data_IF_633229256799
#
_entry.id   IF_633229256799
#
_cell.length_a   1.000
_cell.length_b   1.000
_cell.length_c   1.000
_cell.angle_alpha   90.00
_cell.angle_beta   90.00
_cell.angle_gamma   90.00
#
_symmetry.space_group_name_H-M   'P 1'
#
loop_
_entity.id
_entity.type
_entity.pdbx_description
1 polymer ?
#
# COMPACT_ATOMS: atom_id res chain seq x y z
N UNK A 1 -19.71 15.41 11.01
CA UNK A 1 -19.51 16.02 12.15
C UNK A 1 -20.97 16.96 12.50
N UNK A 2 -21.12 17.71 11.94
CA UNK A 2 -22.33 18.76 12.74
C UNK A 2 -23.80 18.20 13.25
N UNK A 3 -24.06 16.97 12.62
CA UNK A 3 -24.72 15.87 12.82
C UNK A 3 -24.59 14.79 14.48
N UNK A 4 -23.48 15.23 14.45
CA UNK A 4 -22.65 14.60 15.48
C UNK A 4 -22.36 15.36 16.91
N UNK A 5 -22.61 16.43 16.93
CA UNK A 5 -22.64 17.42 17.73
C UNK A 5 -20.94 17.47 18.10
N UNK A 6 -20.08 17.41 17.39
CA UNK A 6 -19.04 17.94 17.37
C UNK A 6 -18.49 18.97 17.75
N UNK A 7 -17.80 18.77 19.34
CA UNK A 7 -16.77 20.00 19.81
C UNK A 7 -16.13 20.58 18.55
N UNK A 8 -15.87 21.95 18.40
CA UNK A 8 -14.71 22.52 17.89
C UNK A 8 -13.06 21.93 17.97
N UNK A 9 -12.60 21.40 18.58
CA UNK A 9 -11.53 20.36 18.86
C UNK A 9 -11.58 18.90 18.43
N UNK A 10 -12.97 18.58 18.00
CA UNK A 10 -13.22 17.34 16.91
C UNK A 10 -13.40 17.54 16.07
N UNK A 11 -13.59 19.12 15.57
CA UNK A 11 -13.71 19.42 13.92
C UNK A 11 -12.70 19.60 13.43
N UNK A 12 -11.68 20.00 14.22
CA UNK A 12 -10.32 20.22 13.92
C UNK A 12 -9.56 18.73 13.56
N UNK A 13 -10.19 17.65 14.55
CA UNK A 13 -9.37 15.95 14.12
C UNK A 13 -10.36 15.59 12.89
N UNK A 14 -10.45 16.27 12.09
CA UNK A 14 -12.29 15.42 11.43
C UNK A 14 -11.24 14.31 10.61
N UNK A 15 -9.92 13.96 10.19
CA UNK A 15 -9.54 12.92 9.49
C UNK A 15 -9.73 11.52 10.21
N UNK A 16 -9.23 11.41 11.63
CA UNK A 16 -9.41 10.54 12.68
C UNK A 16 -11.16 9.89 12.71
N UNK A 17 -11.88 10.85 12.70
CA UNK A 17 -13.18 10.63 12.45
C UNK A 17 -13.81 10.37 11.42
N UNK A 18 -13.44 10.83 9.82
CA UNK A 18 -13.51 10.64 8.90
C UNK A 18 -12.86 9.34 8.58
N UNK A 19 -11.92 8.92 9.19
CA UNK A 19 -11.02 7.28 8.92
C UNK A 19 -12.43 6.23 9.84
N UNK A 20 -12.15 6.36 10.97
CA UNK A 20 -12.84 5.66 11.64
C UNK A 20 -14.49 5.33 11.22
N UNK A 21 -15.32 6.42 11.30
CA UNK A 21 -16.85 6.57 10.87
C UNK A 21 -16.70 6.28 9.55
N UNK A 22 -15.98 5.66 8.51
CA UNK A 22 -16.21 5.37 7.31
C UNK A 22 -16.43 3.91 7.46
N UNK A 23 -16.25 3.15 8.71
CA UNK A 23 -16.38 1.89 8.47
C UNK A 23 -15.89 0.86 7.66
N UNK A 24 -14.90 1.29 6.78
CA UNK A 24 -14.14 0.20 5.85
C UNK A 24 -12.84 0.05 6.29
N UNK A 25 -12.05 -1.38 5.34
CA UNK A 25 -11.06 -1.73 5.33
C UNK A 25 -10.12 -0.66 5.44
N UNK A 26 -8.94 -0.49 6.51
CA UNK A 26 -7.87 -0.03 6.55
C UNK A 26 -7.39 -0.08 5.06
N UNK A 27 -6.93 1.15 4.50
CA UNK A 27 -5.75 1.55 3.38
C UNK A 27 -4.29 1.69 3.90
N UNK A 28 -3.78 0.91 3.63
CA UNK A 28 -2.14 1.15 4.05
C UNK A 28 -1.45 1.99 3.38
N UNK A 29 -0.88 3.30 3.51
CA UNK A 29 -0.27 4.35 2.80
C UNK A 29 1.19 4.51 3.12
N UNK A 30 2.17 4.24 2.42
CA UNK A 30 3.68 4.42 3.13
C UNK A 30 4.01 5.80 2.22
N UNK A 31 4.83 6.29 3.24
CA UNK A 31 5.07 7.96 3.12
C UNK A 31 6.47 7.88 3.24
N UNK A 32 7.16 8.38 1.80
CA UNK A 32 8.76 8.49 1.67
C UNK A 32 9.07 9.46 2.99
N UNK A 33 8.41 10.05 4.05
CA UNK A 33 8.51 11.02 4.86
C UNK A 33 9.35 12.37 4.28
N UNK A 34 8.60 12.54 3.17
CA UNK A 34 8.54 13.88 2.45
C UNK A 34 7.49 15.28 2.93
N UNK A 35 7.73 15.78 4.30
CA UNK A 35 7.54 16.98 4.57
C UNK A 35 6.61 17.62 3.69
N UNK A 36 4.99 18.02 4.11
CA UNK A 36 3.96 18.16 3.03
C UNK A 36 4.07 19.76 3.00
N UNK A 37 5.34 20.57 3.97
CA UNK A 37 5.05 21.73 4.35
C UNK A 37 3.32 22.61 5.20
N UNK A 38 3.75 21.22 6.56
CA UNK A 38 2.32 21.82 7.48
C UNK A 38 2.63 22.78 8.71
N UNK A 39 3.68 22.39 9.46
CA UNK A 39 4.52 22.72 10.40
C UNK A 39 5.10 21.30 11.33
N UNK A 40 4.80 21.04 12.85
CA UNK A 40 4.94 20.20 13.64
C UNK A 40 3.53 19.33 13.35
N UNK A 41 4.23 17.83 13.19
CA UNK A 41 3.00 17.03 13.21
C UNK A 41 2.41 16.41 14.33
N UNK A 42 1.29 16.46 14.14
CA UNK A 42 0.32 16.61 15.45
C UNK A 42 0.05 15.19 16.49
N UNK A 43 1.18 14.48 15.62
CA UNK A 43 1.54 13.15 16.37
C UNK A 43 2.93 13.13 17.03
N UNK A 44 3.77 14.25 17.17
CA UNK A 44 4.64 13.74 17.57
C UNK A 44 5.14 13.98 19.07
N UNK A 45 5.73 12.55 19.67
CA UNK A 45 6.12 12.43 20.96
C UNK A 45 4.23 11.99 21.90
N UNK A 46 5.10 11.79 23.31
CA UNK A 46 3.92 10.61 24.23
C UNK A 46 2.88 11.52 24.61
N UNK A 47 2.68 12.80 23.99
CA UNK A 47 1.79 13.60 24.05
C UNK A 47 0.79 13.72 22.98
N UNK A 48 1.40 13.39 21.73
CA UNK A 48 0.70 13.55 20.54
C UNK A 48 -0.07 12.53 20.44
N UNK A 49 0.54 11.05 20.87
CA UNK A 49 -0.15 9.74 21.12
C UNK A 49 -1.02 9.52 22.11
N UNK A 50 -1.03 10.25 23.04
CA UNK A 50 -2.21 10.16 23.82
C UNK A 50 -3.36 10.82 23.16
N UNK A 51 -3.18 12.39 22.85
CA UNK A 51 -3.64 12.72 22.35
C UNK A 51 -4.80 11.98 20.64
N UNK A 52 -3.86 11.74 20.19
CA UNK A 52 -4.26 10.77 18.77
C UNK A 52 -5.02 9.74 19.79
N UNK A 53 -4.87 9.05 20.74
CA UNK A 53 -5.78 7.82 21.14
C UNK A 53 -6.88 7.90 21.71
N UNK A 54 -7.45 9.51 22.34
CA UNK A 54 -8.36 9.96 23.12
C UNK A 54 -9.16 9.80 21.99
N UNK A 55 -8.70 10.57 20.52
CA UNK A 55 -9.87 11.41 19.49
C UNK A 55 -10.55 9.63 18.66
N UNK A 56 -9.35 8.82 18.93
CA UNK A 56 -9.57 8.09 18.27
C UNK A 56 -10.78 6.47 19.15
N UNK A 57 -10.19 6.96 19.96
CA UNK A 57 -11.54 6.19 21.13
C UNK A 57 -12.88 6.65 20.80
N UNK A 58 -12.69 8.41 21.10
CA UNK A 58 -14.11 8.93 20.41
C UNK A 58 -15.02 8.85 19.38
N UNK A 59 -13.86 8.59 18.61
CA UNK A 59 -14.71 8.11 16.92
C UNK A 59 -15.22 6.79 17.26
N UNK A 60 -14.67 6.14 17.86
CA UNK A 60 -14.78 4.49 17.94
C UNK A 60 -16.48 4.16 18.69
N UNK A 61 -16.22 5.28 20.01
CA UNK A 61 -17.82 5.75 20.47
C UNK A 61 -18.51 5.75 19.37
N UNK A 62 -18.70 7.11 18.94
CA UNK A 62 -19.94 7.48 17.83
C UNK A 62 -20.24 6.07 16.82
N UNK A 63 -18.94 5.46 16.44
CA UNK A 63 -19.49 4.43 15.86
C UNK A 63 -20.31 3.42 15.73
N UNK A 64 -19.75 2.97 17.55
CA UNK A 64 -20.71 2.12 17.81
C UNK A 64 -21.84 2.67 18.57
N UNK A 65 -22.43 3.63 18.77
CA UNK A 65 -23.91 4.49 18.91
C UNK A 65 -24.46 4.35 17.60
N UNK A 66 -23.58 4.97 16.72
CA UNK A 66 -24.62 4.57 15.18
C UNK A 66 -24.53 2.99 15.24
N UNK A 67 -23.81 2.44 14.88
CA UNK A 67 -24.21 0.92 14.33
C UNK A 67 -24.97 -0.05 15.33
N UNK A 68 -25.09 0.31 16.79
CA UNK A 68 -26.21 0.01 17.64
C UNK A 68 -27.82 0.42 17.55
N UNK A 69 -28.14 1.37 16.62
CA UNK A 69 -29.06 1.78 16.00
C UNK A 69 -29.74 2.53 17.41
N UNK A 70 -29.14 2.56 18.51
CA UNK A 70 -29.56 3.51 19.81
C UNK A 70 -28.53 4.73 20.30
N UNK A 71 -29.97 5.75 20.24
CA UNK A 71 -29.46 6.89 20.97
C UNK A 71 -29.21 6.82 22.23
N UNK A 72 -28.32 6.47 22.82
CA UNK A 72 -28.09 7.47 24.02
C UNK A 72 -28.55 8.93 24.56
N UNK A 73 -29.54 9.43 25.10
CA UNK A 73 -29.79 10.61 25.37
C UNK A 73 -29.15 11.58 24.82
N UNK A 74 -29.32 12.14 22.93
CA UNK A 74 -29.04 12.88 22.49
C UNK A 74 -29.16 12.70 20.83
N UNK A 75 -28.79 11.94 20.60
CA UNK A 75 -28.67 11.87 18.57
C UNK A 75 -29.59 10.06 18.76
N UNK A 76 -31.13 10.50 18.24
CA UNK A 76 -32.07 9.93 17.56
C UNK A 76 -31.87 9.89 15.94
N UNK A 77 -31.41 9.26 15.09
CA UNK A 77 -30.62 8.82 14.04
C UNK A 77 -31.78 8.26 13.79
N UNK A 78 -32.58 8.44 12.86
CA UNK A 78 -33.84 7.84 12.46
C UNK A 78 -33.20 6.48 11.34
N UNK A 79 -32.44 6.53 10.74
CA UNK A 79 -31.74 5.44 10.26
C UNK A 79 -30.11 5.44 9.69
N UNK A 80 -29.72 4.57 10.41
CA UNK A 80 -27.89 4.51 10.32
C UNK A 80 -27.71 4.65 8.48
N UNK A 81 -28.63 4.32 7.69
CA UNK A 81 -28.19 4.27 6.11
C UNK A 81 -28.23 5.76 5.74
N UNK A 82 -28.54 6.93 6.48
CA UNK A 82 -28.73 7.97 6.16
C UNK A 82 -27.69 8.85 6.33
N UNK A 83 -26.51 8.37 7.24
CA UNK A 83 -25.23 9.08 7.67
C UNK A 83 -24.84 9.02 6.44
N UNK A 84 -23.93 10.27 5.67
CA UNK A 84 -23.40 10.15 4.47
C UNK A 84 -21.95 9.82 5.36
N UNK A 85 -21.26 9.16 4.41
CA UNK A 85 -19.78 8.74 4.57
C UNK A 85 -19.86 7.51 5.50
N UNK A 86 -20.77 6.84 6.01
CA UNK A 86 -20.74 5.78 6.96
C UNK A 86 -21.20 4.51 6.36
N UNK A 87 -20.23 3.63 6.22
CA UNK A 87 -21.00 2.15 5.80
C UNK A 87 -21.18 1.00 6.79
N UNK A 88 -22.72 0.90 7.00
CA UNK A 88 -23.29 -0.47 6.85
C UNK A 88 -23.65 -1.26 6.59
N UNK A 89 -23.23 -1.47 5.16
CA UNK A 89 -23.26 -2.95 4.05
C UNK A 89 -21.46 -3.76 4.47
N UNK A 90 -22.29 -5.02 4.64
CA UNK A 90 -21.58 -6.23 4.93
C UNK A 90 -20.74 -6.11 3.49
N UNK A 91 -20.60 -5.27 2.81
CA UNK A 91 -19.79 -5.99 1.50
C UNK A 91 -18.80 -6.55 1.66
N UNK A 92 -18.24 -7.73 1.19
CA UNK A 92 -17.69 -8.54 1.30
C UNK A 92 -16.18 -7.56 1.29
N UNK A 93 -15.12 -8.19 2.14
CA UNK A 93 -14.14 -7.19 2.57
C UNK A 93 -12.94 -7.23 1.20
N UNK A 94 -13.18 -6.42 0.44
CA UNK A 94 -12.00 -6.92 -0.62
C UNK A 94 -10.52 -6.94 0.20
N UNK A 95 -10.11 -7.58 -0.54
CA UNK A 95 -8.63 -8.20 -0.31
C UNK A 95 -7.96 -7.07 0.25
N UNK A 96 -6.87 -6.87 1.10
CA UNK A 96 -6.12 -5.26 1.78
C UNK A 96 -5.30 -5.49 0.64
N UNK A 97 -5.60 -4.13 0.22
CA UNK A 97 -4.85 -3.30 -0.83
C UNK A 97 -3.68 -2.42 -0.05
N UNK A 98 -2.44 -2.38 -0.13
CA UNK A 98 -1.34 -1.53 0.51
C UNK A 98 -1.20 -0.40 -1.04
N UNK A 99 -0.96 0.55 -0.75
CA UNK A 99 -0.13 1.71 -1.56
C UNK A 99 0.92 2.23 -0.48
N UNK A 100 1.75 2.51 -2.07
CA UNK A 100 3.07 3.65 -1.88
C UNK A 100 3.08 4.43 -2.70
N UNK A 101 3.99 5.38 -2.14
CA UNK A 101 4.17 6.81 -3.11
C UNK A 101 5.23 6.52 -3.84
N UNK A 102 5.24 6.51 -5.27
CA UNK A 102 6.64 6.64 -6.06
C UNK A 102 7.65 7.64 -5.64
N UNK A 103 8.33 8.38 -5.65
CA UNK A 103 9.50 9.28 -5.13
C UNK A 103 10.07 10.27 -6.38
N UNK A 104 10.04 9.89 -7.32
CA UNK A 104 10.26 11.10 -8.23
C UNK A 104 9.23 10.81 -9.69
N UNK A 105 8.37 10.32 -9.45
CA UNK A 105 7.09 10.27 -10.33
C UNK A 105 6.16 10.28 -9.58
N UNK A 106 5.12 10.41 -10.16
CA UNK A 106 3.34 11.07 -10.20
C UNK A 106 2.67 9.75 -9.88
N UNK A 107 3.38 8.25 -9.84
CA UNK A 107 2.79 6.98 -9.60
C UNK A 107 2.55 6.87 -8.12
N UNK A 108 1.26 5.83 -8.01
CA UNK A 108 0.74 4.95 -6.89
C UNK A 108 1.47 3.28 -6.83
N UNK A 109 2.10 2.87 -6.03
CA UNK A 109 2.46 1.50 -6.12
C UNK A 109 0.84 0.81 -5.41
N UNK A 110 0.41 -0.01 -5.88
CA UNK A 110 -0.52 -0.71 -5.46
C UNK A 110 -0.32 -2.40 -5.41
N UNK A 111 -1.35 -3.26 -4.64
CA UNK A 111 -0.51 -4.56 -4.37
C UNK A 111 -1.16 -5.14 -3.15
N UNK A 112 -1.90 -6.13 -3.49
CA UNK A 112 -2.81 -7.26 -2.66
C UNK A 112 -1.81 -8.11 -1.76
N UNK A 113 -0.36 -8.53 -1.85
CA UNK A 113 0.21 -9.03 -1.27
C UNK A 113 0.23 -8.86 -0.07
N UNK A 114 -0.12 -9.85 0.88
CA UNK A 114 -0.65 -9.66 2.43
C UNK A 114 1.67 -9.53 2.54
N UNK A 115 1.42 -8.19 3.21
CA UNK A 115 2.43 -7.81 4.07
C UNK A 115 2.54 -8.12 5.53
N UNK A 116 1.56 -8.26 6.64
CA UNK A 116 1.41 -8.81 7.98
C UNK A 116 1.22 -10.13 7.89
N UNK A 117 1.88 -10.55 8.87
CA UNK A 117 1.92 -11.94 9.69
C UNK A 117 0.36 -12.18 9.56
N UNK A 118 -0.04 -13.94 9.04
CA UNK A 118 -1.15 -14.26 9.04
C UNK A 118 -1.39 -14.57 10.74
N UNK A 119 -3.12 -13.96 11.16
CA UNK A 119 -2.75 -14.59 12.32
C UNK A 119 -3.35 -13.23 13.08
N UNK A 120 -2.76 -12.30 12.36
CA UNK A 120 -3.16 -10.91 13.45
C UNK A 120 -4.82 -9.96 12.91
N UNK A 121 -5.61 -9.78 14.07
CA UNK A 121 -7.20 -9.38 13.77
C UNK A 121 -7.20 -8.06 13.13
N UNK A 122 -7.64 -8.06 12.11
CA UNK A 122 -8.19 -6.41 12.13
C UNK A 122 -9.54 -5.96 11.65
N UNK A 123 -10.30 -7.19 11.82
CA UNK A 123 -12.16 -6.62 12.34
C UNK A 123 -12.29 -6.93 13.59
N UNK A 124 -13.02 -6.21 14.51
CA UNK A 124 -13.88 -6.72 15.51
C UNK A 124 -15.21 -6.58 15.37
N UNK A 125 -15.95 -7.05 16.33
CA UNK A 125 -17.42 -6.86 16.50
C UNK A 125 -17.80 -5.32 17.57
N UNK A 126 -16.30 -4.79 18.10
CA UNK A 126 -16.60 -3.60 18.83
C UNK A 126 -15.72 -2.57 18.50
N UNK A 127 -15.49 -1.11 17.79
CA UNK A 127 -14.88 -0.04 17.74
C UNK A 127 -14.20 0.00 18.82
N UNK A 128 -14.49 0.05 20.14
CA UNK A 128 -14.01 0.74 21.35
C UNK A 128 -12.74 -0.21 21.15
N UNK A 129 -12.85 -1.54 20.71
CA UNK A 129 -11.58 -2.44 20.86
C UNK A 129 -9.99 -2.41 20.15
N UNK A 130 -10.52 -0.84 19.15
CA UNK A 130 -9.61 -0.85 18.44
C UNK A 130 -8.16 -1.03 18.48
N UNK A 131 -8.06 0.39 19.78
CA UNK A 131 -6.50 0.24 20.40
C UNK A 131 -5.97 -0.85 20.91
N UNK A 132 -6.81 -1.52 21.47
CA UNK A 132 -6.19 -2.54 22.28
C UNK A 132 -6.28 -4.16 20.91
N UNK A 133 -6.66 -3.79 19.98
CA UNK A 133 -6.27 -5.22 18.63
C UNK A 133 -5.04 -4.73 18.19
N UNK A 134 -4.33 -3.51 18.28
CA UNK A 134 -3.35 -3.02 17.76
C UNK A 134 -1.91 -3.52 18.49
N UNK A 135 -2.32 -3.10 20.02
CA UNK A 135 -1.76 -3.57 20.74
C UNK A 135 -1.41 -4.95 20.71
N UNK A 136 -2.53 -5.39 20.15
CA UNK A 136 -2.21 -6.79 20.77
C UNK A 136 -1.26 -7.48 19.51
N UNK A 137 -1.65 -6.89 18.29
CA UNK A 137 -1.31 -7.03 16.41
C UNK A 137 0.41 -6.86 16.66
N UNK A 138 0.57 -5.74 17.03
CA UNK A 138 2.02 -5.17 17.65
C UNK A 138 2.39 -6.14 18.78
N UNK A 139 2.29 -6.58 19.75
CA UNK A 139 2.99 -7.87 20.62
C UNK A 139 3.03 -9.10 19.47
N UNK A 140 2.44 -9.35 18.90
CA UNK A 140 2.22 -10.97 18.42
C UNK A 140 2.65 -10.50 17.28
N UNK A 141 3.30 -9.93 16.55
CA UNK A 141 4.26 -9.54 15.44
C UNK A 141 5.75 -9.28 15.98
N UNK A 142 5.95 -9.26 17.67
CA UNK A 142 7.34 -8.77 17.61
C UNK A 142 8.06 -7.73 17.15
N UNK A 143 9.23 -7.30 17.73
CA UNK A 143 9.77 -6.40 17.56
C UNK A 143 10.54 -6.74 16.12
N UNK A 144 10.83 -7.83 15.95
CA UNK A 144 11.65 -8.38 14.59
C UNK A 144 10.78 -8.00 13.09
N UNK A 145 9.23 -8.64 13.28
CA UNK A 145 8.68 -8.84 12.62
C UNK A 145 8.13 -6.72 11.86
N UNK A 146 8.02 -6.22 13.37
CA UNK A 146 8.31 -4.94 13.30
C UNK A 146 9.07 -4.30 12.40
N UNK A 147 10.47 -3.95 12.57
CA UNK A 147 11.56 -3.79 11.88
C UNK A 147 11.61 -4.73 10.82
N UNK A 148 11.28 -5.70 10.16
CA UNK A 148 10.61 -6.22 8.78
C UNK A 148 10.31 -5.70 7.91
N UNK A 149 9.02 -5.25 8.86
CA UNK A 149 7.90 -4.36 7.90
C UNK A 149 8.20 -3.17 7.84
N UNK A 150 8.98 -2.56 8.18
CA UNK A 150 9.20 -0.99 8.22
C UNK A 150 10.38 -1.02 7.14
N UNK A 151 11.18 -2.13 7.38
CA UNK A 151 12.48 -1.97 6.25
C UNK A 151 12.42 -2.85 5.18
N UNK A 152 11.19 -3.06 4.69
CA UNK A 152 11.12 -4.25 3.48
C UNK A 152 9.69 -3.93 2.99
N UNK A 153 9.36 -2.32 3.20
CA UNK A 153 7.79 -1.94 3.03
C UNK A 153 7.80 -2.05 1.55
N UNK A 154 6.81 -1.94 0.84
CA UNK A 154 6.20 -1.73 -0.50
C UNK A 154 7.08 -0.05 -1.08
N UNK A 155 7.09 0.48 -0.41
CA UNK A 155 7.13 1.80 -0.85
C UNK A 155 9.39 1.83 -1.05
N UNK A 156 10.05 0.53 -0.55
CA UNK A 156 11.20 0.38 -1.19
C UNK A 156 11.20 -0.14 -2.49
N UNK A 157 10.39 -0.34 -3.29
CA UNK A 157 10.32 -0.99 -4.55
C UNK A 157 10.25 0.39 -5.48
N UNK A 158 9.88 1.58 -5.19
CA UNK A 158 9.86 2.87 -5.56
C UNK A 158 10.38 3.94 -5.11
N UNK A 159 11.17 3.53 -4.95
CA UNK A 159 12.00 4.75 -3.74
C UNK A 159 13.55 5.65 -4.34
N UNK A 160 13.37 5.15 -5.57
CA UNK A 160 14.72 5.36 -6.58
C UNK A 160 16.31 4.97 -5.54
N UNK A 161 16.19 4.10 -5.02
CA UNK A 161 17.03 4.10 -4.61
C UNK A 161 17.52 2.18 -4.23
N UNK A 162 18.33 1.46 -5.33
CA UNK A 162 18.45 -0.15 -5.39
C UNK A 162 19.49 -0.78 -4.34
N UNK A 163 20.00 0.12 -3.60
CA UNK A 163 20.39 -0.51 -1.99
C UNK A 163 18.99 -0.88 -0.87
N UNK A 164 17.61 -0.30 -1.14
CA UNK A 164 16.38 -0.70 -0.51
C UNK A 164 15.90 -1.38 -1.59
N UNK A 165 14.82 -2.39 -0.78
CA UNK A 165 13.86 -3.04 -1.03
C UNK A 165 12.53 -3.51 -0.64
N UNK A 166 11.53 -4.01 -1.26
CA UNK A 166 10.66 -4.85 -0.88
C UNK A 166 10.25 -6.05 -0.74
N UNK A 167 10.32 -6.49 0.26
CA UNK A 167 10.46 -8.17 0.64
C UNK A 167 8.60 -8.59 0.97
N UNK A 168 8.30 -9.83 0.43
CA UNK A 168 6.84 -10.48 0.71
C UNK A 168 7.29 -11.23 2.45
N UNK A 169 6.46 -10.97 3.18
CA UNK A 169 7.11 -11.61 4.38
C UNK A 169 6.79 -13.74 3.85
N UNK A 170 6.00 -13.76 3.15
CA UNK A 170 5.61 -15.17 2.81
C UNK A 170 6.37 -15.15 1.25
N UNK A 171 6.27 -16.50 0.76
CA UNK A 171 6.06 -16.83 -0.49
C UNK A 171 5.10 -16.59 -1.37
N UNK A 172 5.21 -15.59 -2.69
CA UNK A 172 4.85 -15.29 -3.62
C UNK A 172 4.02 -16.28 -3.98
N UNK A 173 2.46 -15.74 -4.15
CA UNK A 173 1.20 -16.55 -4.26
C UNK A 173 0.30 -16.27 -5.63
N UNK A 174 -0.04 -17.46 -6.24
CA UNK A 174 -0.70 -17.00 -7.62
C UNK A 174 -2.11 -16.10 -6.91
N UNK A 175 -2.07 -14.75 -8.00
CA UNK A 175 -3.28 -14.09 -7.75
C UNK A 175 -2.68 -12.72 -6.50
N UNK A 176 -1.26 -12.90 -6.84
CA UNK A 176 -0.52 -11.88 -6.04
C UNK A 176 -0.32 -10.64 -7.49
N UNK A 177 -0.54 -9.34 -7.10
CA UNK A 177 -0.60 -8.87 -8.12
C UNK A 177 0.35 -7.02 -7.40
N UNK A 178 1.53 -6.73 -8.18
CA UNK A 178 1.55 -5.12 -7.93
C UNK A 178 1.35 -4.04 -9.31
N UNK A 179 1.02 -3.28 -8.96
CA UNK A 179 0.29 -2.46 -9.99
C UNK A 179 0.76 -0.86 -9.88
N UNK A 180 1.51 0.00 -10.85
CA UNK A 180 1.50 1.31 -10.71
C UNK A 180 0.74 2.16 -11.84
N UNK A 181 -0.34 2.71 -10.92
CA UNK A 181 -1.10 3.86 -11.40
C UNK A 181 -0.10 5.16 -11.03
N UNK A 182 -0.23 5.69 -12.70
CA UNK A 182 0.23 7.01 -13.10
C UNK A 182 -0.74 8.41 -13.07
N UNK A 183 -2.02 8.17 -11.83
CA UNK A 183 -2.92 9.32 -11.96
C UNK A 183 -4.27 9.85 -13.14
N UNK A 184 -3.21 10.07 -13.88
CA UNK A 184 -3.46 10.48 -15.09
C UNK A 184 -2.99 9.58 -16.27
N UNK A 185 -3.63 9.73 -17.52
CA UNK A 185 -3.21 9.38 -18.63
C UNK A 185 -1.86 9.92 -19.23
N UNK A 186 -0.86 8.40 -19.41
CA UNK A 186 0.30 8.77 -19.55
C UNK A 186 0.46 9.34 -21.14
N UNK A 187 -0.04 9.23 -22.12
CA UNK A 187 -0.72 10.16 -23.06
C UNK A 187 -0.64 11.62 -22.79
N UNK A 188 -1.51 12.07 -22.21
CA UNK A 188 -1.33 13.33 -21.68
C UNK A 188 -0.41 14.05 -21.14
N UNK A 189 0.71 13.18 -20.31
CA UNK A 189 1.86 13.75 -19.72
C UNK A 189 2.67 14.18 -20.96
N UNK A 190 3.03 13.11 -22.05
CA UNK A 190 3.74 13.16 -23.05
C UNK A 190 3.26 12.14 -24.24
N UNK A 191 3.36 12.63 -25.33
CA UNK A 191 2.91 11.83 -26.31
C UNK A 191 4.36 10.51 -26.04
N UNK A 192 3.93 9.32 -25.63
CA UNK A 192 5.31 8.26 -26.20
C UNK A 192 4.99 7.30 -27.04
N UNK A 193 5.76 7.12 -28.04
CA UNK A 193 5.28 6.29 -28.62
C UNK A 193 5.75 4.30 -28.19
N UNK A 194 6.26 4.30 -27.01
CA UNK A 194 6.52 2.84 -26.74
C UNK A 194 6.58 3.11 -25.16
N UNK A 195 6.46 2.50 -24.38
CA UNK A 195 6.20 2.77 -22.83
C UNK A 195 7.21 1.04 -22.40
N UNK A 196 7.83 1.22 -21.30
CA UNK A 196 8.87 0.10 -21.00
C UNK A 196 8.70 0.23 -19.46
N UNK A 197 8.61 -1.19 -19.08
CA UNK A 197 8.31 -1.27 -17.24
C UNK A 197 9.45 -1.81 -17.03
N UNK A 198 10.47 -1.48 -16.11
CA UNK A 198 11.49 -1.94 -15.93
C UNK A 198 11.72 -2.27 -14.48
N UNK A 199 11.90 -3.53 -13.90
CA UNK A 199 12.38 -4.44 -13.12
C UNK A 199 13.96 -4.69 -12.80
N UNK A 200 14.15 -4.17 -11.33
CA UNK A 200 15.08 -4.37 -10.40
C UNK A 200 14.82 -5.31 -9.21
N UNK A 201 15.31 -6.89 -9.78
CA UNK A 201 15.00 -7.58 -8.91
C UNK A 201 15.95 -8.61 -8.64
N UNK A 202 15.54 -9.85 -7.83
CA UNK A 202 16.84 -10.82 -7.12
C UNK A 202 16.16 -11.91 -8.24
N UNK A 203 17.16 -12.99 -8.41
CA UNK A 203 16.96 -14.24 -9.16
C UNK A 203 15.76 -14.77 -8.84
N UNK A 204 15.14 -14.68 -8.11
CA UNK A 204 14.05 -15.83 -7.21
C UNK A 204 12.47 -15.25 -8.11
N UNK A 205 13.27 -13.45 -7.82
CA UNK A 205 11.92 -13.05 -8.61
C UNK A 205 11.50 -12.52 -10.10
N UNK A 206 12.94 -12.86 -10.42
CA UNK A 206 13.27 -13.47 -11.84
C UNK A 206 12.21 -14.16 -12.61
N UNK A 207 12.30 -14.83 -11.50
CA UNK A 207 12.03 -16.90 -12.11
C UNK A 207 10.21 -16.45 -12.16
N UNK A 208 9.67 -15.71 -10.53
CA UNK A 208 8.30 -15.19 -10.43
C UNK A 208 7.81 -14.50 -11.84
N UNK A 209 8.64 -13.84 -12.33
CA UNK A 209 7.85 -12.87 -13.14
C UNK A 209 7.50 -13.18 -14.34
N UNK A 210 8.55 -14.01 -15.08
CA UNK A 210 8.46 -14.97 -15.93
C UNK A 210 7.05 -15.61 -15.76
N UNK A 211 6.27 -16.14 -14.90
CA UNK A 211 5.36 -16.41 -14.57
C UNK A 211 3.67 -15.54 -15.03
N UNK A 212 4.45 -14.41 -14.99
CA UNK A 212 3.51 -13.02 -14.55
C UNK A 212 2.53 -12.89 -15.72
N UNK A 213 1.46 -12.58 -15.51
CA UNK A 213 0.81 -11.50 -16.91
C UNK A 213 0.92 -10.31 -16.48
N UNK A 214 1.29 -9.67 -17.69
CA UNK A 214 1.46 -8.30 -17.90
C UNK A 214 0.26 -7.47 -18.48
N UNK A 215 -0.37 -6.82 -17.53
CA UNK A 215 -1.78 -5.93 -17.94
C UNK A 215 -1.67 -4.35 -18.00
N UNK A 216 -2.33 -3.70 -18.69
CA UNK A 216 -2.41 -2.39 -18.51
C UNK A 216 -3.82 -1.60 -18.54
N UNK A 217 -4.36 -1.20 -18.33
CA UNK A 217 -5.79 -0.20 -18.14
C UNK A 217 -5.53 1.24 -18.22
N UNK A 218 -6.67 1.92 -19.04
CA UNK A 218 -6.94 3.42 -18.24
C UNK A 218 -7.80 3.57 -17.57
N UNK A 219 -8.63 2.36 -17.66
CA UNK A 219 -10.22 2.81 -16.11
C UNK A 219 -9.98 1.65 -15.20
N UNK A 220 -8.99 0.92 -15.00
CA UNK A 220 -8.68 0.19 -13.83
C UNK A 220 -9.54 -0.92 -14.15
N UNK A 221 -10.83 -0.86 -14.80
CA UNK A 221 -11.41 -2.30 -15.22
C UNK A 221 -11.38 -2.95 -16.16
N UNK A 222 -11.20 -2.71 -17.51
CA UNK A 222 -10.82 -2.70 -18.64
C UNK A 222 -9.06 -3.00 -18.32
N UNK A 223 -8.90 -4.51 -19.01
CA UNK A 223 -7.46 -4.99 -18.89
C UNK A 223 -7.07 -5.28 -20.34
N UNK A 224 -5.94 -4.89 -20.95
CA UNK A 224 -5.15 -5.34 -21.89
C UNK A 224 -4.09 -6.10 -21.85
N UNK A 225 -3.87 -7.42 -21.95
CA UNK A 225 -2.80 -7.98 -21.18
C UNK A 225 -1.70 -7.39 -22.60
N UNK A 226 -0.25 -7.42 -22.48
CA UNK A 226 0.43 -6.65 -23.37
C UNK A 226 1.72 -8.07 -23.39
N UNK A 227 1.89 -8.48 -24.53
CA UNK A 227 2.61 -9.82 -24.45
C UNK A 227 4.24 -9.88 -25.41
N UNK A 228 4.84 -8.84 -25.04
CA UNK A 228 6.30 -8.66 -25.22
C UNK A 228 7.31 -9.79 -24.30
N UNK A 229 8.15 -10.52 -24.73
CA UNK A 229 9.16 -11.28 -24.01
C UNK A 229 9.56 -10.48 -22.66
N UNK A 230 9.56 -10.78 -21.57
CA UNK A 230 10.20 -10.57 -20.18
C UNK A 230 11.79 -10.49 -20.52
N UNK A 231 12.67 -9.45 -20.98
CA UNK A 231 14.14 -9.58 -20.86
C UNK A 231 14.56 -9.31 -19.82
N UNK A 232 15.61 -10.28 -19.03
CA UNK A 232 16.37 -10.30 -17.86
C UNK A 232 17.70 -9.84 -18.58
N UNK A 233 18.35 -9.26 -17.70
CA UNK A 233 19.86 -9.18 -17.68
C UNK A 233 21.02 -8.90 -16.08
N UNK A 234 21.70 -9.15 -16.47
CA UNK A 234 22.87 -9.26 -14.84
C UNK A 234 22.85 -7.90 -15.05
N UNK A 235 22.56 -7.29 -13.81
CA UNK A 235 23.47 -6.00 -13.21
C UNK A 235 24.54 -6.32 -12.83
N UNK A 236 25.79 -6.07 -13.37
CA UNK A 236 27.34 -5.89 -12.75
C UNK A 236 27.02 -4.77 -11.84
N UNK A 237 27.31 -4.74 -10.69
CA UNK A 237 27.89 -3.82 -9.88
C UNK A 237 29.02 -3.37 -9.77
N UNK A 238 29.39 -2.11 -10.60
CA UNK A 238 30.61 -2.04 -11.00
C UNK A 238 31.24 -1.38 -9.58
N UNK A 239 32.35 -2.52 -9.13
CA UNK A 239 33.23 -2.59 -7.42
C UNK A 239 33.51 -1.75 -7.30
N UNK A 240 32.99 -0.23 -6.97
CA UNK A 240 33.70 1.24 -6.86
C UNK A 240 33.30 0.96 -4.93
N UNK A 241 32.64 0.56 -4.23
CA UNK A 241 32.56 0.11 -2.89
C UNK A 241 32.62 -0.92 -2.30
N UNK A 242 33.32 -0.84 -1.85
CA UNK A 242 33.27 -2.62 -0.86
C UNK A 242 32.48 -2.42 0.21
N UNK A 243 31.24 -2.24 0.65
CA UNK A 243 30.36 -2.24 1.82
C UNK A 243 31.02 -3.44 2.52
N UNK A 244 30.32 -2.98 3.76
CA UNK A 244 30.62 -4.02 4.96
C UNK A 244 30.31 -5.47 4.80
N UNK A 245 30.73 -6.61 4.61
CA UNK A 245 30.27 -7.94 4.28
C UNK A 245 29.14 -8.16 6.05
N UNK A 246 28.02 -8.06 5.73
CA UNK A 246 26.91 -8.84 7.00
C UNK A 246 27.15 -10.28 5.80
N UNK A 247 27.47 -10.88 7.11
CA UNK A 247 28.17 -12.31 7.07
C UNK A 247 26.53 -13.13 6.39
N UNK A 248 25.05 -12.69 6.42
CA UNK A 248 24.43 -12.86 5.67
C UNK A 248 24.07 -12.36 4.22
N UNK A 249 24.90 -11.68 3.59
CA UNK A 249 24.47 -11.27 2.12
C UNK A 249 24.51 -12.04 1.13
N UNK A 250 24.19 -13.05 0.48
CA UNK A 250 23.95 -14.30 -0.25
C UNK A 250 24.40 -13.37 -1.67
N UNK A 251 25.14 -12.99 -2.19
CA UNK A 251 25.78 -12.72 -3.78
C UNK A 251 24.61 -12.73 -4.66
N UNK A 252 23.03 -12.31 -4.71
CA UNK A 252 22.41 -12.82 -5.29
C UNK A 252 22.68 -11.71 -6.36
N UNK A 253 22.98 -12.03 -7.49
CA UNK A 253 23.48 -10.66 -8.54
C UNK A 253 21.81 -10.81 -8.88
N UNK A 254 21.78 -9.15 -9.11
CA UNK A 254 21.04 -7.83 -9.50
C UNK A 254 20.57 -8.66 -10.44
N UNK A 255 19.00 -8.44 -10.92
CA UNK A 255 18.44 -8.99 -12.45
C UNK A 255 17.85 -7.57 -12.60
N UNK A 256 18.19 -7.21 -13.73
CA UNK A 256 17.40 -5.72 -14.64
C UNK A 256 16.33 -6.62 -15.14
N UNK A 257 15.41 -7.00 -15.77
CA UNK A 257 13.62 -7.13 -16.40
C UNK A 257 13.38 -5.88 -17.29
N UNK A 258 13.16 -6.08 -18.05
CA UNK A 258 12.17 -5.14 -18.94
C UNK A 258 11.36 -5.58 -19.97
N UNK A 259 10.54 -4.99 -19.73
CA UNK A 259 9.17 -5.58 -20.98
C UNK A 259 8.69 -4.24 -21.49
N UNK A 260 8.39 -4.19 -23.02
CA UNK A 260 8.08 -3.17 -23.92
C UNK A 260 6.41 -3.52 -24.16
N UNK A 261 5.81 -2.09 -24.23
CA UNK A 261 4.51 -2.22 -23.97
C UNK A 261 4.22 -1.07 -24.93
N UNK A 262 4.22 -1.80 -26.43
CA UNK A 262 3.19 -1.32 -27.83
C UNK A 262 2.33 -0.14 -26.91
N UNK A 263 2.31 1.28 -26.77
CA UNK A 263 1.82 1.87 -26.96
C UNK A 263 1.21 2.26 -27.67
N UNK A 264 0.02 1.74 -29.01
CA UNK A 264 -0.64 2.16 -29.75
C UNK A 264 -1.77 3.00 -29.05
N UNK A 265 -2.08 2.98 -28.12
CA UNK A 265 -3.05 3.76 -27.01
C UNK A 265 -2.35 4.38 -25.84
N UNK A 266 -3.06 5.02 -25.13
CA UNK A 266 -3.04 5.69 -24.08
C UNK A 266 -3.32 4.90 -22.68
N UNK A 267 -2.32 4.94 -21.67
CA UNK A 267 -2.42 4.17 -20.73
C UNK A 267 -2.41 4.54 -19.18
N UNK A 268 -3.27 4.22 -17.87
CA UNK A 268 -2.84 4.92 -16.91
C UNK A 268 -2.48 3.62 -15.52
N UNK A 269 -2.78 2.48 -15.74
CA UNK A 269 -2.24 1.69 -14.83
C UNK A 269 -1.53 0.26 -15.68
N UNK A 270 -0.47 0.02 -15.01
CA UNK A 270 0.20 -0.90 -15.15
C UNK A 270 0.56 -2.10 -14.43
N UNK A 271 -0.03 -2.91 -14.47
CA UNK A 271 -0.42 -4.14 -13.55
C UNK A 271 0.68 -5.59 -13.67
N UNK A 272 1.54 -5.81 -13.20
CA UNK A 272 1.79 -7.52 -13.32
C UNK A 272 1.21 -8.21 -12.16
N UNK A 273 0.48 -9.71 -12.29
CA UNK A 273 -0.35 -10.68 -11.82
C UNK A 273 0.55 -12.12 -11.85
N UNK A 274 1.36 -12.49 -10.63
CA UNK A 274 1.48 -13.93 -10.96
C UNK A 274 0.30 -14.73 -11.03
N UNK A 275 0.50 -15.64 -11.91
CA UNK A 275 -0.25 -16.88 -12.14
C UNK A 275 -0.17 -18.55 -11.78
N UNK A 276 1.01 -18.42 -10.94
CA UNK A 276 1.70 -19.45 -10.00
C UNK A 276 2.33 -19.39 -8.98
N UNK A 277 2.09 -20.41 -8.11
CA UNK A 277 2.53 -19.97 -6.52
C UNK A 277 4.09 -20.28 -6.53
N UNK A 278 4.90 -19.45 -6.27
CA UNK A 278 6.69 -19.44 -6.21
C UNK A 278 6.82 -20.22 -4.49
N UNK A 279 7.67 -20.74 -4.67
CA UNK A 279 8.89 -21.40 -3.56
C UNK A 279 9.71 -19.98 -2.85
N UNK A 280 9.52 -19.15 -3.32
CA UNK A 280 10.29 -18.06 -2.61
C UNK A 280 9.72 -16.59 -2.58
N UNK A 281 9.65 -15.61 -1.67
CA UNK A 281 8.59 -14.10 -1.54
C UNK A 281 9.28 -13.55 -2.78
N UNK A 282 8.28 -12.45 -2.34
CA UNK A 282 8.84 -11.30 -3.65
C UNK A 282 10.03 -10.35 -3.07
N UNK A 283 10.94 -10.02 -4.08
CA UNK A 283 11.91 -9.35 -3.50
C UNK A 283 12.14 -8.57 -4.87
N UNK A 284 11.88 -6.89 -4.53
CA UNK A 284 11.73 -6.05 -5.33
C UNK A 284 12.33 -4.90 -4.69
N UNK A 285 13.75 -4.47 -5.58
CA UNK A 285 14.42 -3.09 -4.94
C UNK A 285 14.05 -1.74 -6.06
N UNK A 286 13.47 -2.13 -7.38
CA UNK A 286 12.87 -0.95 -7.90
C UNK A 286 11.74 -1.18 -9.18
N UNK A 287 10.63 -0.29 -9.07
CA UNK A 287 10.12 -0.81 -10.52
C UNK A 287 9.63 0.70 -11.25
N UNK A 288 10.19 0.90 -12.05
CA UNK A 288 10.46 2.16 -13.14
C UNK A 288 8.83 1.99 -14.17
N UNK A 289 8.24 2.92 -14.60
CA UNK A 289 7.79 3.35 -16.13
C UNK A 289 8.37 4.24 -16.97
N UNK A 290 9.06 3.75 -17.75
CA UNK A 290 9.30 5.10 -18.96
C UNK A 290 8.84 4.76 -20.42
N UNK A 291 8.84 6.12 -20.79
CA UNK A 291 8.72 6.49 -21.44
C UNK A 291 9.39 6.53 -23.27
N UNK A 292 9.28 6.41 -24.40
CA UNK A 292 10.04 7.08 -25.27
C UNK A 292 9.18 7.30 -26.24
N UNK A 293 9.52 8.54 -26.54
CA UNK A 293 9.39 9.41 -27.41
C UNK A 293 9.56 9.39 -28.75
#
# INVERSE_FOLDING_TARGET
MRILNASEAEMKMADNYYTILSNRVPEVWFDQGIELGGGQPFTVGTEGEERNNRYTLRAAEYLSSIASGGGNEGFALSAPDQLPYVSCSSRGFDTSTTRAVCRSSRCLLETNIVLLPSGLKHVNDTPKNMLAIEARNRDAMGAAGAQFYINHAPLNAVDDRHETYFLSPNHARAGDFIMLDFCDDTHSMRPWRSVMMTWLVDLHTELALKTCVFETSLDGVTWASFGLELACQEVVRDGAHPEPQSDDAVNTGLRQCITVIDSSGSSRYFRVTLMENQGAPWSVHEITVLGRA
#
